data_IF_454678477577
#
_entry.id   IF_454678477577
#
_cell.length_a   1.000
_cell.length_b   1.000
_cell.length_c   1.000
_cell.angle_alpha   90.00
_cell.angle_beta   90.00
_cell.angle_gamma   90.00
#
_symmetry.space_group_name_H-M   'P 1'
#
loop_
_entity.id
_entity.type
_entity.pdbx_description
1 polymer ?
#
# COMPACT_ATOMS: atom_id res chain seq x y z
N UNK A 1 -4.93 -7.76 8.35
CA UNK A 1 -4.41 -8.43 7.25
C UNK A 1 -3.24 -8.02 7.84
N UNK A 2 -2.38 -10.14 7.50
CA UNK A 2 -0.79 -9.50 7.89
C UNK A 2 -0.18 -10.65 6.74
N UNK A 3 1.30 -10.62 7.24
CA UNK A 3 1.99 -11.44 6.03
C UNK A 3 1.78 -12.97 6.30
N UNK A 4 1.59 -13.65 7.32
CA UNK A 4 0.98 -14.62 7.24
C UNK A 4 0.08 -15.06 5.95
N UNK A 5 -1.02 -14.45 5.58
CA UNK A 5 -1.87 -14.11 4.91
C UNK A 5 -1.94 -14.29 3.50
N UNK A 6 -0.22 -13.06 3.21
CA UNK A 6 0.04 -13.12 1.64
C UNK A 6 0.65 -14.47 1.62
N UNK A 7 1.39 -14.49 2.86
CA UNK A 7 2.10 -16.06 2.09
C UNK A 7 1.31 -17.28 2.26
N UNK A 8 -0.08 -17.08 2.52
CA UNK A 8 -0.57 -18.54 1.96
C UNK A 8 -1.23 -18.28 0.51
N UNK A 9 -1.81 -16.76 0.47
CA UNK A 9 -2.23 -16.58 -0.84
C UNK A 9 -1.29 -17.03 -2.17
N UNK A 10 0.36 -16.45 -1.59
CA UNK A 10 0.48 -16.45 -2.62
C UNK A 10 1.45 -17.78 -2.99
N UNK A 11 1.59 -19.25 -2.37
CA UNK A 11 1.83 -20.04 -1.94
C UNK A 11 0.98 -20.84 -2.64
N UNK A 12 -0.18 -20.49 -2.55
CA UNK A 12 -1.65 -21.26 -3.53
C UNK A 12 -1.70 -20.54 -4.42
N UNK A 13 -1.26 -19.22 -5.13
CA UNK A 13 -0.94 -18.84 -6.24
C UNK A 13 0.31 -19.31 -7.21
N UNK A 14 1.24 -19.63 -6.17
CA UNK A 14 2.60 -20.66 -6.48
C UNK A 14 1.92 -22.15 -7.05
N UNK A 15 1.39 -22.63 -6.48
CA UNK A 15 0.56 -23.94 -6.30
C UNK A 15 -0.04 -24.07 -7.78
N UNK A 16 -1.11 -23.10 -8.37
CA UNK A 16 -1.74 -22.88 -9.49
C UNK A 16 -0.87 -22.38 -10.97
N UNK A 17 0.35 -21.82 -10.48
CA UNK A 17 0.76 -21.26 -11.90
C UNK A 17 2.52 -21.72 -12.18
N UNK A 18 2.78 -21.96 -10.83
CA UNK A 18 4.61 -22.59 -11.00
C UNK A 18 5.26 -21.21 -10.68
N UNK A 19 4.78 -19.73 -10.76
CA UNK A 19 5.39 -18.57 -10.36
C UNK A 19 5.94 -18.59 -9.25
N UNK A 20 6.94 -18.06 -8.58
CA UNK A 20 7.33 -18.35 -7.50
C UNK A 20 7.67 -16.56 -6.61
N UNK A 21 7.56 -15.06 -7.70
CA UNK A 21 8.07 -14.13 -7.47
C UNK A 21 6.58 -13.25 -7.50
N UNK A 22 5.92 -12.43 -7.09
CA UNK A 22 4.71 -11.76 -7.06
C UNK A 22 5.26 -10.48 -6.94
N UNK A 23 3.95 -9.11 -7.13
CA UNK A 23 4.38 -7.86 -6.75
C UNK A 23 3.07 -7.39 -6.42
N UNK A 24 2.92 -6.77 -4.67
CA UNK A 24 1.95 -6.97 -4.35
C UNK A 24 1.92 -4.81 -4.52
N UNK A 25 0.99 -4.65 -5.00
CA UNK A 25 0.98 -2.87 -4.82
C UNK A 25 -0.71 -2.73 -4.01
N UNK A 26 -1.23 -1.28 -3.98
CA UNK A 26 -2.32 -0.60 -3.31
C UNK A 26 -2.20 -0.57 -2.13
N UNK A 27 -3.23 -0.68 -1.02
CA UNK A 27 -2.99 -0.35 -0.39
C UNK A 27 -1.78 -1.09 1.30
N UNK A 28 -2.12 -2.71 0.62
CA UNK A 28 -1.22 -4.09 1.42
C UNK A 28 0.02 -4.00 1.15
N UNK A 29 0.64 -2.60 0.40
CA UNK A 29 2.38 -2.45 -0.31
C UNK A 29 2.75 -2.22 1.12
N UNK A 30 1.68 -1.71 2.31
CA UNK A 30 2.21 -1.44 3.81
C UNK A 30 2.97 -1.98 4.18
N UNK A 31 2.51 -3.81 3.85
CA UNK A 31 2.93 -4.94 4.81
C UNK A 31 4.54 -5.14 4.80
N UNK A 32 5.30 -4.50 3.13
CA UNK A 32 6.57 -4.91 3.60
C UNK A 32 7.40 -3.81 4.36
N UNK A 33 6.83 -2.58 4.98
CA UNK A 33 6.90 -2.35 6.02
C UNK A 33 7.06 -2.61 7.28
N UNK A 34 6.46 -4.03 7.79
CA UNK A 34 5.64 -4.67 9.02
C UNK A 34 7.02 -4.89 10.32
N UNK A 35 8.31 -4.97 9.95
CA UNK A 35 8.66 -5.30 10.93
C UNK A 35 9.45 -3.85 10.90
N UNK A 36 9.98 -2.84 10.62
CA UNK A 36 10.24 -1.72 10.97
C UNK A 36 9.47 -0.84 12.29
N UNK A 37 8.25 -0.88 12.18
CA UNK A 37 7.08 -0.02 13.27
C UNK A 37 6.03 -0.84 12.91
N UNK A 38 5.45 -0.34 13.91
CA UNK A 38 3.75 -1.14 13.90
C UNK A 38 3.24 -0.31 13.15
N UNK A 39 1.87 -0.78 12.17
CA UNK A 39 0.98 -0.28 11.02
C UNK A 39 -0.11 0.02 11.68
N UNK A 40 -0.87 1.25 11.27
CA UNK A 40 -2.31 1.35 12.23
C UNK A 40 -3.36 0.21 11.23
N UNK A 41 -4.38 -0.18 12.32
CA UNK A 41 -5.33 -1.02 11.36
C UNK A 41 -5.81 -0.53 10.52
N UNK A 42 -5.87 1.40 10.12
CA UNK A 42 -6.57 1.51 8.84
C UNK A 42 -5.44 0.89 7.79
N UNK A 43 -4.57 1.23 7.59
CA UNK A 43 -3.82 0.57 6.68
C UNK A 43 -3.78 -0.96 6.12
N UNK A 44 -4.39 -1.77 7.12
CA UNK A 44 -4.57 -2.89 6.63
C UNK A 44 -5.84 -3.88 6.67
N UNK A 45 -6.69 -2.80 6.20
CA UNK A 45 -8.58 -2.98 6.47
C UNK A 45 -8.71 -3.81 4.85
N UNK A 46 -7.81 -3.44 4.26
CA UNK A 46 -7.86 -4.56 2.37
C UNK A 46 -8.12 -5.60 2.53
N UNK A 47 -9.14 -6.01 2.10
CA UNK A 47 -9.39 -7.71 1.57
C UNK A 47 -8.80 -8.15 0.35
N UNK A 48 -9.16 -7.24 -0.39
CA UNK A 48 -7.94 -7.52 -1.92
C UNK A 48 -6.81 -7.19 -1.97
N UNK A 49 -5.93 -8.12 -2.13
CA UNK A 49 -4.43 -8.49 -2.48
C UNK A 49 -4.45 -7.88 -3.71
N UNK A 50 -4.01 -6.80 -4.28
CA UNK A 50 -3.58 -6.24 -5.71
C UNK A 50 -2.45 -6.76 -6.30
N UNK A 51 -2.20 -7.75 -7.03
CA UNK A 51 -0.64 -8.05 -7.22
C UNK A 51 -0.47 -8.73 -8.63
N UNK A 52 0.39 -9.11 -8.85
CA UNK A 52 0.74 -9.77 -10.41
C UNK A 52 1.97 -10.65 -10.52
N UNK A 53 2.33 -11.75 -11.14
CA UNK A 53 3.40 -12.21 -11.02
C UNK A 53 4.26 -11.37 -11.55
N UNK A 54 5.10 -11.44 -11.47
CA UNK A 54 6.77 -10.29 -11.73
C UNK A 54 7.42 -10.94 -12.83
N UNK A 55 7.25 -12.39 -13.10
CA UNK A 55 7.73 -12.47 -14.28
C UNK A 55 6.71 -12.83 -15.79
N UNK A 56 5.33 -12.60 -14.91
CA UNK A 56 4.30 -12.81 -15.95
C UNK A 56 3.02 -12.28 -15.88
N UNK A 57 2.93 -10.94 -15.70
CA UNK A 57 1.58 -10.19 -15.08
C UNK A 57 0.83 -10.44 -15.59
N UNK A 58 0.60 -11.05 -17.11
CA UNK A 58 -0.40 -10.88 -17.69
C UNK A 58 -1.63 -12.21 -17.23
N UNK A 59 -0.76 -13.35 -17.30
CA UNK A 59 -1.11 -14.68 -16.72
C UNK A 59 -1.91 -14.75 -14.97
N UNK A 60 -1.54 -13.61 -14.46
CA UNK A 60 -2.00 -13.22 -13.07
C UNK A 60 -3.64 -13.17 -13.07
N UNK A 61 -4.23 -12.86 -14.42
CA UNK A 61 -5.65 -12.91 -14.85
C UNK A 61 -6.03 -14.23 -14.37
N UNK A 62 -5.46 -15.45 -15.19
CA UNK A 62 -5.77 -17.01 -14.82
C UNK A 62 -5.86 -17.15 -13.63
N UNK A 63 -5.81 -16.98 -12.68
CA UNK A 63 -5.91 -17.07 -11.04
C UNK A 63 -7.42 -17.02 -10.65
N UNK A 64 -7.80 -15.83 -10.80
CA UNK A 64 -9.54 -15.15 -10.63
C UNK A 64 -10.24 -16.61 -10.47
N UNK A 65 -10.62 -17.02 -10.93
CA UNK A 65 -11.58 -18.58 -10.87
C UNK A 65 -11.11 -18.54 -9.66
N UNK A 66 -9.99 -19.07 -9.28
CA UNK A 66 -9.98 -19.93 -7.35
C UNK A 66 -9.34 -19.38 -6.78
N UNK A 67 -8.40 -17.94 -6.82
CA UNK A 67 -7.98 -17.53 -6.05
C UNK A 67 -8.63 -15.60 -5.41
N UNK A 68 -9.43 -15.30 -6.92
CA UNK A 68 -10.04 -13.68 -7.03
C UNK A 68 -11.43 -13.87 -6.16
N UNK A 69 -11.90 -12.35 -6.43
CA UNK A 69 -13.81 -12.57 -5.87
C UNK A 69 -14.40 -13.42 -5.83
N UNK A 70 -15.40 -13.80 -5.16
CA UNK A 70 -16.78 -14.84 -4.96
C UNK A 70 -15.53 -16.32 -5.56
N UNK A 71 -14.44 -16.28 -5.27
CA UNK A 71 -13.54 -18.05 -5.34
C UNK A 71 -13.77 -18.55 -4.10
N UNK A 72 -13.56 -19.74 -4.33
CA UNK A 72 -13.96 -20.98 -3.09
C UNK A 72 -12.72 -20.60 -1.53
N UNK A 73 -11.47 -19.65 -2.47
CA UNK A 73 -10.31 -19.58 -1.48
C UNK A 73 -11.20 -18.29 -0.27
N UNK A 74 -11.20 -17.36 -1.05
CA UNK A 74 -11.86 -16.04 -0.40
C UNK A 74 -12.90 -16.13 0.54
N UNK A 75 -14.21 -16.95 0.37
CA UNK A 75 -15.12 -17.55 0.86
C UNK A 75 -14.90 -18.66 2.22
N UNK A 76 -13.78 -19.04 2.02
CA UNK A 76 -13.05 -19.83 3.51
C UNK A 76 -11.84 -18.88 3.93
N UNK A 77 -11.33 -17.97 3.66
CA UNK A 77 -10.19 -16.84 3.83
C UNK A 77 -10.50 -15.74 4.60
N UNK A 78 -11.80 -15.02 4.00
CA UNK A 78 -12.09 -13.85 3.72
C UNK A 78 -11.35 -12.69 3.19
N UNK A 79 -10.15 -12.82 1.87
CA UNK A 79 -9.73 -12.41 1.12
C UNK A 79 -9.50 -12.72 0.00
N UNK A 80 -8.36 -11.91 -0.98
CA UNK A 80 -8.61 -12.48 -2.34
C UNK A 80 -7.52 -11.86 -3.40
N UNK A 81 -7.25 -12.87 -3.57
CA UNK A 81 -6.17 -11.90 -4.84
C UNK A 81 -6.81 -10.88 -5.73
N UNK A 82 -6.73 -9.68 -6.36
CA UNK A 82 -7.04 -9.11 -7.15
C UNK A 82 -5.83 -9.12 -8.03
N UNK A 83 -6.09 -9.16 -9.48
CA UNK A 83 -4.89 -9.64 -10.83
C UNK A 83 -5.16 -8.26 -11.34
N UNK A 84 -4.15 -7.31 -11.14
CA UNK A 84 -4.12 -5.85 -12.01
C UNK A 84 -2.79 -5.86 -12.86
N UNK A 85 -2.70 -4.97 -13.46
CA UNK A 85 -1.52 -4.62 -14.77
C UNK A 85 -0.65 -4.11 -13.64
N UNK A 86 0.64 -4.10 -14.26
CA UNK A 86 2.03 -3.22 -13.97
C UNK A 86 1.44 -1.91 -13.92
N UNK A 87 0.85 -1.32 -15.12
CA UNK A 87 1.03 0.05 -15.49
C UNK A 87 -0.67 0.28 -14.89
N UNK A 88 -1.28 -0.49 -13.40
CA UNK A 88 -2.85 0.73 -13.41
C UNK A 88 -2.21 1.66 -12.31
N UNK A 89 -1.24 1.48 -11.53
CA UNK A 89 -1.26 2.58 -10.27
C UNK A 89 -1.07 3.54 -11.31
N UNK A 90 -0.81 4.39 -10.82
CA UNK A 90 -0.31 6.20 -11.42
C UNK A 90 1.42 6.15 -10.53
N UNK A 91 2.75 6.15 -10.88
CA UNK A 91 3.87 5.34 -10.16
C UNK A 91 4.86 6.80 -10.61
N UNK A 92 5.69 7.17 -9.78
CA UNK A 92 7.03 8.07 -9.77
C UNK A 92 7.80 7.39 -10.79
N UNK A 93 8.90 7.69 -11.58
CA UNK A 93 9.88 6.71 -12.20
C UNK A 93 11.06 5.69 -11.54
N UNK A 94 10.87 5.15 -11.52
CA UNK A 94 12.04 4.07 -10.88
C UNK A 94 11.35 3.06 -9.64
N UNK A 95 10.03 3.29 -9.85
CA UNK A 95 9.25 2.71 -8.77
C UNK A 95 9.67 1.20 -8.08
N UNK A 96 10.36 0.49 -9.38
CA UNK A 96 10.50 -0.68 -9.26
C UNK A 96 11.95 -1.40 -9.10
N UNK A 97 12.92 -0.13 -8.64
CA UNK A 97 13.76 -0.04 -8.13
C UNK A 97 14.14 -0.03 -6.39
N UNK A 98 12.57 0.28 -5.66
CA UNK A 98 12.30 0.37 -3.96
C UNK A 98 11.39 -0.64 -3.76
N UNK A 99 10.85 -1.30 -4.70
CA UNK A 99 10.04 -3.01 -4.53
C UNK A 99 11.10 -3.00 -2.60
N UNK A 100 9.97 -3.91 -1.88
CA UNK A 100 10.61 -4.29 -0.45
C UNK A 100 10.55 -5.51 -0.79
N UNK A 101 11.54 -6.06 -0.74
CA UNK A 101 11.10 -7.58 -1.10
C UNK A 101 11.19 -8.18 0.33
N UNK A 102 10.65 -9.24 -0.12
CA UNK A 102 10.18 -10.27 1.77
C UNK A 102 9.97 -11.67 1.06
N UNK A 103 11.17 -12.60 1.24
CA UNK A 103 11.06 -13.90 0.96
C UNK A 103 9.96 -14.32 2.14
N UNK A 104 9.31 -15.66 1.90
CA UNK A 104 8.70 -16.56 2.83
C UNK A 104 9.16 -17.99 2.85
N UNK A 105 9.18 -18.68 3.89
CA UNK A 105 9.58 -19.98 4.46
C UNK A 105 9.07 -21.02 2.99
N UNK A 106 7.08 -20.56 2.82
CA UNK A 106 6.73 -21.33 1.60
C UNK A 106 7.77 -21.67 0.40
N UNK A 107 8.61 -20.58 0.59
CA UNK A 107 9.27 -20.19 -1.36
C UNK A 107 9.08 -19.39 -1.71
N UNK A 108 7.85 -18.79 -2.20
CA UNK A 108 7.52 -17.93 -2.57
C UNK A 108 8.00 -16.19 -2.03
N UNK A 109 8.31 -15.37 -3.16
CA UNK A 109 8.79 -14.09 -3.02
C UNK A 109 7.52 -12.81 -3.46
N UNK A 110 7.42 -12.01 -2.35
CA UNK A 110 6.52 -10.92 -2.10
C UNK A 110 7.39 -9.67 -2.65
N UNK A 111 7.29 -8.93 -3.37
CA UNK A 111 8.39 -7.44 -3.79
C UNK A 111 6.88 -6.18 -3.59
N UNK A 112 6.84 -5.87 -2.24
CA UNK A 112 5.94 -4.84 -2.06
C UNK A 112 6.04 -3.40 -2.21
N UNK A 113 5.70 -2.77 -3.07
CA UNK A 113 5.54 -1.53 -3.41
C UNK A 113 6.01 -0.39 -2.05
N UNK A 114 6.78 0.32 -2.16
CA UNK A 114 7.02 1.45 -1.46
C UNK A 114 5.79 2.07 -0.82
N UNK A 115 5.77 2.14 0.73
CA UNK A 115 4.31 2.74 0.82
C UNK A 115 4.03 4.55 0.96
N UNK A 116 5.20 4.49 0.17
CA UNK A 116 4.69 6.05 -0.29
C UNK A 116 4.72 6.26 -1.87
N UNK A 117 4.90 5.37 -2.12
CA UNK A 117 4.56 5.19 -4.07
C UNK A 117 3.48 4.95 -3.99
N UNK A 118 3.23 3.81 -3.46
CA UNK A 118 1.38 3.62 -2.70
C UNK A 118 0.50 4.77 -2.59
N UNK A 119 1.41 5.77 -2.14
CA UNK A 119 0.48 6.60 -1.06
C UNK A 119 0.51 7.88 -2.73
N UNK A 120 1.48 7.69 -3.47
CA UNK A 120 1.13 8.65 -4.54
C UNK A 120 -0.01 8.34 -6.16
N UNK A 121 -0.24 7.08 -5.54
CA UNK A 121 -1.09 6.45 -6.79
C UNK A 121 -2.47 6.65 -6.13
N UNK A 122 -2.44 6.99 -4.79
CA UNK A 122 -3.90 7.01 -3.71
C UNK A 122 -4.13 8.71 -3.84
N UNK A 123 -2.88 9.28 -4.03
CA UNK A 123 -3.15 10.54 -4.13
C UNK A 123 -4.03 11.22 -5.74
N UNK A 124 -3.33 10.55 -6.92
CA UNK A 124 -3.60 10.72 -8.05
C UNK A 124 -4.97 10.20 -7.92
N UNK A 125 -5.66 8.88 -7.41
CA UNK A 125 -7.10 8.75 -7.55
C UNK A 125 -8.03 9.37 -7.00
N UNK A 126 -7.78 9.21 -5.50
CA UNK A 126 -8.15 10.39 -4.50
C UNK A 126 -9.39 10.11 -4.04
N UNK A 127 -9.89 8.43 -3.65
CA UNK A 127 -10.79 8.66 -3.03
C UNK A 127 -10.76 8.27 -1.18
N UNK A 128 -12.06 8.95 -1.05
CA UNK A 128 -12.25 8.91 0.62
C UNK A 128 -11.28 8.29 1.73
N UNK A 129 -11.45 6.57 0.83
CA UNK A 129 -11.03 5.59 1.51
C UNK A 129 -9.04 5.61 1.48
N UNK A 130 -8.84 6.29 0.34
CA UNK A 130 -7.33 6.67 -0.03
C UNK A 130 -6.61 7.18 0.80
N UNK A 131 -7.38 8.63 1.58
CA UNK A 131 -7.33 9.57 2.32
C UNK A 131 -7.31 9.58 3.85
N UNK A 132 -7.87 8.67 4.07
CA UNK A 132 -7.93 7.62 5.29
C UNK A 132 -6.96 6.88 5.75
N UNK A 133 -6.44 5.97 4.72
CA UNK A 133 -5.25 5.30 4.54
C UNK A 133 -3.99 5.75 4.63
N UNK A 134 -3.75 6.99 3.70
CA UNK A 134 -2.51 8.12 3.97
C UNK A 134 -2.63 8.73 4.85
N UNK A 135 -3.72 9.32 5.99
CA UNK A 135 -3.63 10.06 6.97
C UNK A 135 -3.14 9.03 8.20
N UNK A 136 -3.39 7.80 8.12
CA UNK A 136 -2.86 6.77 9.27
C UNK A 136 -1.93 7.10 9.10
N UNK A 137 -1.00 6.65 7.90
CA UNK A 137 0.21 6.50 7.57
C UNK A 137 1.13 7.83 7.83
N UNK A 138 0.97 8.71 7.89
CA UNK A 138 1.38 9.89 7.70
C UNK A 138 1.27 10.06 9.04
N UNK A 139 0.49 10.06 10.07
CA UNK A 139 0.41 10.25 11.31
C UNK A 139 1.51 9.64 12.45
N UNK A 140 1.14 8.29 11.75
CA UNK A 140 2.22 7.45 12.53
C UNK A 140 3.60 7.51 11.73
N UNK A 141 4.01 8.53 10.29
CA UNK A 141 5.13 8.51 10.44
C UNK A 141 5.65 7.33 9.21
N UNK A 142 5.23 6.24 8.84
CA UNK A 142 5.48 5.13 7.81
C UNK A 142 5.18 6.31 6.26
N UNK A 143 4.74 7.17 6.55
CA UNK A 143 4.42 7.92 5.01
C UNK A 143 5.12 9.43 5.63
N UNK A 144 5.80 10.27 4.67
CA UNK A 144 6.59 10.86 4.64
C UNK A 144 5.84 12.21 3.90
N UNK A 145 5.36 13.00 3.73
CA UNK A 145 5.08 14.19 3.03
C UNK A 145 5.92 14.69 2.37
N UNK A 146 6.99 14.90 2.56
CA UNK A 146 8.33 15.41 1.76
C UNK A 146 8.85 14.27 0.78
N UNK A 147 8.79 13.21 0.85
CA UNK A 147 8.90 12.20 -0.08
C UNK A 147 7.47 12.23 -1.20
N UNK A 148 6.90 12.16 -0.70
CA UNK A 148 5.96 11.74 -1.81
C UNK A 148 5.89 13.34 -2.78
N UNK A 149 6.07 14.58 -2.13
CA UNK A 149 6.24 15.54 -3.07
C UNK A 149 6.80 15.35 -4.26
N UNK A 150 8.71 14.97 -3.50
CA UNK A 150 9.43 14.83 -4.27
C UNK A 150 9.02 13.62 -5.62
N UNK A 151 7.99 13.00 -5.03
CA UNK A 151 8.01 11.63 -5.78
C UNK A 151 7.03 11.97 -6.46
N UNK A 152 5.88 13.09 -6.35
CA UNK A 152 4.82 13.61 -7.83
C UNK A 152 5.62 14.48 -8.61
N UNK A 153 6.63 15.18 -8.45
CA UNK A 153 7.78 15.53 -9.43
C UNK A 153 8.32 14.62 -10.39
N UNK A 154 8.41 13.03 -10.03
CA UNK A 154 8.95 12.02 -10.65
C UNK A 154 7.79 11.21 -11.52
N UNK A 155 6.63 11.35 -11.14
CA UNK A 155 5.27 11.06 -11.84
C UNK A 155 4.86 11.61 -12.66
N UNK A 156 4.43 10.84 -14.13
CA UNK A 156 3.46 11.10 -14.90
C UNK A 156 1.93 11.08 -14.94
N UNK A 157 1.57 11.62 -14.33
CA UNK A 157 0.15 11.70 -13.93
C UNK A 157 -0.65 12.01 -15.14
N UNK A 158 -1.75 11.23 -15.61
CA UNK A 158 -3.01 10.85 -16.28
C UNK A 158 -3.22 12.27 -17.46
N UNK A 159 -3.16 13.52 -16.68
CA UNK A 159 -3.00 14.86 -16.58
C UNK A 159 -2.69 16.21 -15.94
N UNK A 160 -2.82 17.36 -16.27
CA UNK A 160 -2.13 18.34 -15.71
C UNK A 160 -3.63 18.45 -14.59
N UNK A 161 -4.47 18.00 -14.65
CA UNK A 161 -6.26 17.72 -13.39
C UNK A 161 -5.81 17.05 -12.36
N UNK A 162 -4.97 15.84 -12.27
CA UNK A 162 -5.29 14.77 -11.26
C UNK A 162 -3.88 15.46 -10.75
N UNK A 163 -2.32 15.25 -11.64
CA UNK A 163 -1.74 16.28 -11.49
C UNK A 163 -1.83 17.79 -9.53
N UNK A 164 -2.25 18.13 -10.20
CA UNK A 164 -3.47 19.48 -9.46
C UNK A 164 -3.89 18.94 -8.14
N UNK A 165 -4.95 18.30 -8.52
CA UNK A 165 -6.23 17.62 -7.74
C UNK A 165 -4.99 16.76 -6.86
N UNK A 166 -3.76 16.24 -7.12
CA UNK A 166 -3.19 15.15 -6.27
C UNK A 166 -2.50 15.92 -4.80
N UNK A 167 -1.67 17.49 -5.78
CA UNK A 167 -0.94 17.99 -4.94
C UNK A 167 -1.92 19.19 -4.20
N UNK A 168 -3.13 19.01 -4.29
CA UNK A 168 -4.02 19.76 -3.32
C UNK A 168 -4.63 19.18 -1.91
N UNK A 169 -4.57 17.68 -2.96
CA UNK A 169 -4.59 16.15 -1.67
C UNK A 169 -3.95 16.12 -0.66
N UNK A 170 -2.68 16.54 -1.17
CA UNK A 170 -1.44 16.42 -0.13
C UNK A 170 -1.20 17.30 0.51
N UNK A 171 -1.26 19.01 0.07
CA UNK A 171 -1.02 19.57 1.20
C UNK A 171 -2.31 19.69 1.87
N UNK A 172 -3.42 19.40 1.75
CA UNK A 172 -4.63 19.25 2.42
C UNK A 172 -4.29 18.55 3.77
N UNK A 173 -3.77 17.22 3.73
CA UNK A 173 -3.39 16.77 4.52
C UNK A 173 -1.97 16.93 5.37
N UNK A 174 -1.08 18.08 4.68
CA UNK A 174 -0.22 17.99 5.53
C UNK A 174 -0.63 19.51 6.53
N UNK A 175 -1.47 19.93 6.06
CA UNK A 175 -2.12 21.16 6.90
C UNK A 175 -2.91 20.42 7.90
N UNK A 176 -3.70 18.91 7.78
CA UNK A 176 -4.36 18.36 9.16
C UNK A 176 -3.74 17.98 9.91
N UNK A 177 -2.51 17.54 9.32
CA UNK A 177 -1.61 16.65 10.31
C UNK A 177 -0.95 17.94 11.24
N UNK A 178 -0.45 18.95 10.42
CA UNK A 178 -0.31 20.11 11.75
C UNK A 178 -0.87 20.35 12.79
N UNK A 179 -2.27 20.82 12.16
CA UNK A 179 -3.26 21.01 13.30
C UNK A 179 -3.19 19.39 14.25
N UNK A 180 -3.56 18.64 13.51
CA UNK A 180 -3.56 17.60 14.94
C UNK A 180 -2.90 17.37 15.87
N UNK A 181 -1.25 17.12 15.23
CA UNK A 181 0.35 17.30 16.26
C UNK A 181 -0.03 18.19 17.29
N UNK A 182 -0.30 19.86 16.56
CA UNK A 182 -0.25 21.00 17.49
C UNK A 182 -1.58 20.71 18.86
N UNK A 183 -3.08 20.20 18.50
CA UNK A 183 -3.88 19.08 19.06
C UNK A 183 -3.52 18.56 20.43
N UNK A 184 -2.55 17.42 20.11
CA UNK A 184 -2.03 16.37 20.55
C UNK A 184 -0.97 16.79 21.80
N UNK A 185 -0.38 18.11 21.35
CA UNK A 185 0.46 18.63 21.93
C UNK A 185 0.06 19.34 23.14
N UNK A 186 -1.08 19.82 22.72
CA UNK A 186 -1.50 21.04 24.04
C UNK A 186 -2.31 20.36 24.70
N UNK A 187 -2.96 18.59 24.58
CA UNK A 187 -3.61 17.43 25.63
C UNK A 187 -2.32 17.13 26.28
N UNK A 188 -1.00 17.28 26.17
CA UNK A 188 -0.09 16.88 27.43
C UNK A 188 -0.34 18.13 28.11
N UNK A 189 -0.55 18.29 29.73
CA UNK A 189 -0.16 18.79 30.69
C UNK A 189 0.87 18.28 31.15
N UNK A 190 1.70 19.09 31.24
CA UNK A 190 3.02 18.88 31.69
C UNK A 190 3.14 17.63 32.95
N UNK A 191 3.92 16.50 33.26
CA UNK A 191 4.38 15.81 34.23
C UNK A 191 5.35 16.55 34.90
N UNK A 192 4.74 17.89 35.41
CA UNK A 192 5.33 18.56 36.63
C UNK A 192 5.11 17.89 37.78
N UNK A 193 6.35 17.37 38.11
CA UNK A 193 6.79 16.35 38.77
C UNK A 193 7.25 18.10 40.18
N UNK A 194 6.54 17.99 41.43
CA UNK A 194 7.00 18.86 42.78
C UNK A 194 7.76 17.84 43.24
N UNK A 195 8.30 18.83 44.04
CA UNK A 195 9.81 17.95 44.89
C UNK A 195 9.42 17.22 45.61
#
# INVERSE_FOLDING_TARGET
>A
MELAHIERLLAEARRLSQHTEFVIVGSLSVLGVMGLRPIPPRMLMSIDVDCYMRNDPGRTFELKPALGEGSRFELENGYYLDPVSPSLPTLPEGWEHRLVRVDFASGVTAHFLDPNDAAVSKYARGEPRDREWIRAGLTEAILSAPVIASRFRQTTFLDESEAQAAKQRLAEDEAWLAKSSAAKNKRKPGTGKPR
#
